data_IF_380947542300
#
_entry.id   IF_380947542300
#
_cell.length_a   1.000
_cell.length_b   1.000
_cell.length_c   1.000
_cell.angle_alpha   90.00
_cell.angle_beta   90.00
_cell.angle_gamma   90.00
#
_symmetry.space_group_name_H-M   'P 1'
#
loop_
_entity.id
_entity.type
_entity.pdbx_description
1 polymer ?
#
# COMPACT_ATOMS: atom_id res chain seq x y z
N UNK A 1 7.22 -8.53 -24.24
CA UNK A 1 7.35 -8.00 -25.46
C UNK A 1 6.93 -6.38 -25.17
N UNK A 2 7.41 -5.61 -25.66
CA UNK A 2 6.90 -3.95 -25.79
C UNK A 2 7.35 -3.46 -26.98
N UNK A 3 6.06 -2.24 -27.38
CA UNK A 3 6.05 -1.60 -28.50
C UNK A 3 6.43 -0.13 -27.94
N UNK A 4 7.56 0.23 -28.28
CA UNK A 4 8.26 1.62 -28.51
C UNK A 4 8.52 1.98 -29.49
N UNK A 5 7.76 3.16 -29.74
CA UNK A 5 7.62 4.02 -31.35
C UNK A 5 7.96 3.20 -32.82
N UNK A 6 7.13 1.93 -32.43
CA UNK A 6 6.92 0.80 -33.75
C UNK A 6 8.10 -0.57 -33.42
N UNK A 7 8.85 -0.20 -32.68
CA UNK A 7 9.81 -1.25 -32.49
C UNK A 7 9.20 -2.16 -31.21
N UNK A 8 9.80 -3.74 -31.78
CA UNK A 8 9.57 -4.15 -30.70
C UNK A 8 10.33 -4.62 -29.52
N UNK A 9 10.59 -4.29 -28.17
CA UNK A 9 11.21 -4.55 -27.33
C UNK A 9 11.00 -5.87 -26.33
N UNK A 10 12.27 -7.01 -26.45
CA UNK A 10 12.18 -7.86 -25.30
C UNK A 10 12.91 -7.17 -24.24
N UNK A 11 11.63 -7.29 -23.43
CA UNK A 11 11.77 -6.97 -21.49
C UNK A 11 11.93 -8.25 -20.86
N UNK A 12 12.55 -7.77 -19.56
CA UNK A 12 12.98 -9.02 -18.98
C UNK A 12 13.05 -8.39 -17.71
N UNK A 13 11.98 -8.89 -16.79
CA UNK A 13 12.00 -8.14 -15.23
C UNK A 13 10.67 -8.76 -14.89
N UNK A 14 10.65 -8.41 -12.96
CA UNK A 14 9.37 -8.87 -12.37
C UNK A 14 8.28 -7.73 -12.46
N UNK A 15 7.49 -7.71 -13.15
CA UNK A 15 6.14 -6.65 -13.88
C UNK A 15 4.78 -7.27 -13.33
N UNK A 16 4.76 -8.44 -12.86
CA UNK A 16 3.49 -9.12 -12.25
C UNK A 16 2.84 -9.31 -13.42
N UNK A 17 1.10 -9.06 -12.95
CA UNK A 17 0.06 -9.37 -14.31
C UNK A 17 0.55 -8.11 -15.14
N UNK A 18 1.14 -8.42 -15.94
CA UNK A 18 1.02 -7.11 -17.35
C UNK A 18 -0.21 -7.40 -18.34
N UNK A 19 -0.97 -6.76 -18.81
CA UNK A 19 -2.14 -7.23 -19.48
C UNK A 19 -2.00 -6.53 -20.46
N UNK A 20 -2.34 -7.17 -22.20
CA UNK A 20 -1.99 -6.87 -23.39
C UNK A 20 -3.32 -5.22 -23.70
N UNK A 21 -2.44 -4.51 -23.61
CA UNK A 21 -2.66 -2.80 -24.15
C UNK A 21 -2.86 -1.95 -23.20
N UNK A 22 -2.15 -2.33 -21.95
CA UNK A 22 -1.63 -1.42 -21.24
C UNK A 22 -0.29 -0.79 -21.38
N UNK A 23 -0.24 0.83 -21.26
CA UNK A 23 0.64 1.80 -21.41
C UNK A 23 1.79 1.34 -20.11
N UNK A 24 3.14 1.11 -20.22
CA UNK A 24 3.89 0.89 -19.56
C UNK A 24 5.16 2.13 -19.49
N UNK A 25 5.79 2.65 -18.62
CA UNK A 25 6.74 3.14 -18.50
C UNK A 25 7.67 2.68 -17.74
N UNK A 26 8.94 2.16 -18.17
CA UNK A 26 9.68 0.97 -17.80
C UNK A 26 11.06 1.93 -17.39
N UNK A 27 12.25 1.52 -16.54
CA UNK A 27 12.83 1.94 -16.38
C UNK A 27 13.86 0.99 -15.94
N UNK A 28 15.01 0.81 -16.31
CA UNK A 28 15.96 -0.41 -16.58
C UNK A 28 17.30 0.51 -17.53
N UNK A 29 17.88 -1.01 -17.82
CA UNK A 29 18.79 -1.09 -18.69
C UNK A 29 19.23 -1.88 -20.19
N UNK A 30 19.58 -2.06 -20.77
CA UNK A 30 19.78 -3.03 -21.88
C UNK A 30 20.98 -3.65 -21.61
N UNK A 31 20.93 -5.16 -21.74
CA UNK A 31 21.85 -6.16 -21.12
C UNK A 31 21.40 -6.98 -22.73
N UNK A 32 22.91 -7.75 -22.66
CA UNK A 32 22.95 -8.95 -24.17
C UNK A 32 22.77 -10.29 -23.45
N UNK A 33 21.93 -11.41 -24.06
CA UNK A 33 21.92 -12.18 -23.26
C UNK A 33 22.24 -13.19 -24.42
N UNK A 34 23.18 -14.34 -23.84
CA UNK A 34 23.75 -15.68 -25.40
C UNK A 34 22.58 -15.65 -26.11
N UNK A 35 21.65 -16.18 -25.47
CA UNK A 35 20.51 -16.74 -26.32
C UNK A 35 19.34 -16.10 -27.11
N UNK A 36 19.51 -15.10 -26.31
CA UNK A 36 18.02 -14.24 -26.74
C UNK A 36 18.22 -13.00 -27.29
N UNK A 37 19.76 -12.95 -27.71
CA UNK A 37 20.28 -11.28 -27.43
C UNK A 37 19.69 -9.78 -27.08
N UNK A 38 19.77 -8.97 -27.71
CA UNK A 38 19.65 -7.87 -26.60
C UNK A 38 17.92 -7.30 -25.81
N UNK A 39 18.02 -7.79 -24.94
CA UNK A 39 17.07 -7.65 -23.50
C UNK A 39 17.44 -6.27 -22.81
N UNK A 40 16.17 -5.68 -22.36
CA UNK A 40 15.83 -4.65 -21.39
C UNK A 40 15.61 -4.92 -20.29
N UNK A 41 16.40 -4.79 -19.61
CA UNK A 41 15.76 -5.43 -17.80
C UNK A 41 15.63 -4.32 -17.21
N UNK A 42 14.13 -4.49 -16.86
CA UNK A 42 13.66 -3.87 -15.67
C UNK A 42 13.48 -3.95 -14.91
N UNK A 43 13.72 -2.67 -14.03
CA UNK A 43 14.09 -2.39 -12.27
C UNK A 43 12.90 -2.06 -11.87
N UNK A 44 12.55 -1.00 -12.32
CA UNK A 44 10.92 -0.20 -11.95
C UNK A 44 9.84 -0.36 -13.28
N UNK A 45 8.67 -0.31 -12.80
CA UNK A 45 7.74 0.06 -14.14
C UNK A 45 6.90 0.65 -13.31
N UNK A 46 5.56 1.76 -14.19
CA UNK A 46 4.76 2.72 -14.06
C UNK A 46 3.76 2.05 -14.88
N UNK A 47 2.49 1.77 -14.32
CA UNK A 47 1.42 1.67 -15.35
C UNK A 47 0.46 2.32 -15.33
N UNK A 48 0.44 3.11 -17.02
CA UNK A 48 -0.92 3.43 -17.19
C UNK A 48 -2.19 2.99 -17.73
N UNK A 49 -3.34 3.80 -17.58
CA UNK A 49 -4.52 3.28 -18.48
C UNK A 49 -4.36 3.73 -19.91
N UNK A 50 -4.72 2.72 -20.86
CA UNK A 50 -4.67 2.88 -22.13
C UNK A 50 -5.00 4.05 -22.28
N UNK A 51 -4.68 5.14 -23.53
CA UNK A 51 -5.51 6.07 -24.05
C UNK A 51 -5.88 6.62 -25.65
N UNK A 52 -5.35 5.52 -25.94
CA UNK A 52 -5.87 5.43 -27.47
C UNK A 52 -7.31 4.49 -27.32
N UNK A 53 -8.22 4.27 -28.07
CA UNK A 53 -9.07 3.39 -28.53
C UNK A 53 -8.90 2.12 -29.05
N UNK A 54 -7.64 2.06 -29.33
CA UNK A 54 -7.39 0.83 -30.03
C UNK A 54 -6.90 0.06 -28.77
N UNK A 55 -5.85 0.54 -27.84
CA UNK A 55 -5.34 0.14 -27.04
C UNK A 55 -6.62 -0.14 -25.55
N UNK A 56 -7.33 0.67 -25.49
CA UNK A 56 -8.63 0.14 -24.75
C UNK A 56 -9.46 -0.72 -25.01
N UNK A 57 -9.35 -1.07 -26.55
CA UNK A 57 -9.83 -2.21 -27.33
C UNK A 57 -9.81 -3.50 -26.27
N UNK A 58 -7.89 -3.42 -26.94
CA UNK A 58 -7.17 -4.51 -26.67
C UNK A 58 -7.47 -5.28 -25.11
N UNK A 59 -6.83 -3.81 -24.68
CA UNK A 59 -6.58 -3.72 -22.52
C UNK A 59 -8.51 -4.50 -22.28
N UNK A 60 -9.65 -4.12 -22.53
CA UNK A 60 -10.78 -4.43 -22.17
C UNK A 60 -10.83 -6.13 -22.65
N UNK A 61 -10.43 -6.52 -23.68
CA UNK A 61 -10.72 -7.65 -24.24
C UNK A 61 -9.48 -8.81 -24.13
N UNK A 62 -8.58 -8.65 -23.16
CA UNK A 62 -7.78 -9.19 -22.91
C UNK A 62 -8.42 -9.91 -21.34
N UNK A 63 -9.49 -9.16 -20.69
CA UNK A 63 -10.55 -9.78 -19.82
C UNK A 63 -10.01 -8.87 -18.82
N UNK A 64 -9.30 -8.18 -18.20
CA UNK A 64 -9.01 -7.47 -17.12
C UNK A 64 -9.77 -7.18 -16.50
N UNK A 65 -11.24 -6.58 -16.97
CA UNK A 65 -12.58 -6.31 -16.65
C UNK A 65 -13.33 -7.56 -16.53
N UNK A 66 -13.85 -8.56 -15.38
CA UNK A 66 -14.72 -9.43 -15.46
C UNK A 66 -16.23 -8.86 -16.06
N UNK A 67 -16.78 -10.08 -16.90
CA UNK A 67 -17.82 -9.69 -17.83
C UNK A 67 -17.59 -8.80 -18.92
N UNK A 68 -16.19 -8.25 -19.45
CA UNK A 68 -16.09 -7.53 -20.81
C UNK A 68 -15.32 -8.20 -21.35
N UNK A 69 -16.30 -9.16 -22.65
CA UNK A 69 -15.00 -10.20 -22.88
C UNK A 69 -15.18 -8.92 -24.86
N UNK A 70 -14.20 -9.69 -25.64
CA UNK A 70 -13.96 -9.10 -26.95
C UNK A 70 -14.98 -8.42 -28.17
N UNK A 71 -16.08 -8.92 -27.58
CA UNK A 71 -17.04 -8.87 -28.57
C UNK A 71 -17.63 -7.42 -27.86
N UNK A 72 -17.62 -7.57 -26.79
CA UNK A 72 -18.07 -6.07 -25.48
C UNK A 72 -17.60 -4.50 -26.04
N UNK A 73 -16.10 -5.08 -25.48
CA UNK A 73 -14.79 -4.18 -25.72
C UNK A 73 -14.96 -3.33 -26.93
N UNK A 74 -15.11 -4.58 -27.99
CA UNK A 74 -15.45 -3.80 -29.55
C UNK A 74 -16.73 -2.65 -29.25
N UNK A 75 -17.41 -3.35 -28.66
CA UNK A 75 -19.45 -2.45 -28.97
C UNK A 75 -18.73 -1.11 -27.80
N UNK A 76 -18.20 -1.25 -26.89
CA UNK A 76 -17.70 -0.31 -25.91
C UNK A 76 -16.60 0.87 -26.75
N UNK A 77 -16.12 0.58 -27.16
CA UNK A 77 -14.92 1.37 -27.83
C UNK A 77 -15.42 2.19 -29.14
N UNK A 78 -16.54 1.56 -30.27
CA UNK A 78 -17.11 1.81 -30.79
C UNK A 78 -17.99 2.92 -30.65
N UNK A 79 -18.36 2.71 -29.43
CA UNK A 79 -19.57 3.89 -29.32
C UNK A 79 -19.02 5.07 -28.32
N UNK A 80 -17.83 4.99 -27.89
CA UNK A 80 -17.35 5.90 -26.56
C UNK A 80 -15.78 6.46 -27.08
N UNK A 81 -15.21 5.54 -27.96
CA UNK A 81 -13.80 6.25 -28.49
C UNK A 81 -12.94 5.92 -27.33
N UNK A 82 -12.39 6.87 -27.31
CA UNK A 82 -10.65 7.38 -25.88
C UNK A 82 -11.61 7.54 -24.70
N UNK A 83 -13.06 7.73 -24.92
CA UNK A 83 -13.68 7.96 -23.52
C UNK A 83 -13.96 7.16 -22.76
N UNK A 84 -13.89 5.68 -23.25
CA UNK A 84 -14.76 4.59 -22.72
C UNK A 84 -14.32 3.75 -21.61
N UNK A 85 -13.35 4.45 -21.18
CA UNK A 85 -12.72 4.05 -19.70
C UNK A 85 -13.45 4.94 -18.73
N UNK A 86 -12.94 6.41 -18.80
CA UNK A 86 -13.29 7.34 -18.35
C UNK A 86 -15.14 7.27 -18.01
N UNK A 87 -15.78 7.13 -18.83
CA UNK A 87 -17.33 6.77 -19.19
C UNK A 87 -17.66 5.04 -17.97
N UNK A 88 -16.68 4.40 -17.77
CA UNK A 88 -16.60 2.70 -17.15
C UNK A 88 -16.28 3.44 -15.54
N UNK A 89 -16.16 4.57 -15.84
CA UNK A 89 -15.28 4.77 -14.43
C UNK A 89 -16.44 5.70 -13.43
N UNK A 90 -16.83 6.71 -14.34
CA UNK A 90 -17.19 8.08 -14.29
C UNK A 90 -19.04 8.11 -14.00
N UNK A 91 -19.27 7.23 -15.23
CA UNK A 91 -20.37 7.86 -16.06
C UNK A 91 -20.94 6.48 -16.02
N UNK A 92 -20.94 5.06 -15.44
CA UNK A 92 -21.76 4.07 -16.02
C UNK A 92 -23.01 3.63 -16.29
N UNK A 93 -23.88 4.45 -16.40
CA UNK A 93 -25.29 4.77 -16.42
C UNK A 93 -25.25 4.80 -17.74
N UNK A 94 -24.12 5.21 -18.63
CA UNK A 94 -24.81 5.60 -20.34
C UNK A 94 -24.15 4.36 -21.07
N UNK A 95 -22.80 3.24 -20.25
CA UNK A 95 -23.27 1.89 -21.26
C UNK A 95 -24.77 1.43 -21.36
N UNK A 96 -25.29 1.51 -20.78
CA UNK A 96 -26.57 1.01 -21.26
C UNK A 96 -26.97 1.91 -22.25
N UNK A 97 -26.73 2.36 -22.98
CA UNK A 97 -26.57 2.81 -24.29
C UNK A 97 -25.87 1.68 -25.32
N UNK A 98 -25.51 0.70 -24.77
CA UNK A 98 -25.18 -0.13 -25.35
C UNK A 98 -26.24 -1.54 -25.45
N UNK A 99 -26.51 -2.35 -26.29
CA UNK A 99 -27.32 -3.46 -26.60
C UNK A 99 -26.87 -4.44 -25.88
N UNK A 100 -27.47 -5.16 -24.65
CA UNK A 100 -27.17 -6.12 -23.80
C UNK A 100 -26.72 -5.58 -22.55
N UNK A 101 -26.33 -4.20 -21.92
CA UNK A 101 -26.00 -3.72 -21.02
C UNK A 101 -27.58 -3.38 -19.86
N UNK A 102 -27.77 -4.28 -18.91
CA UNK A 102 -28.50 -3.85 -18.08
C UNK A 102 -27.90 -2.94 -16.95
N UNK A 103 -28.79 -1.75 -16.05
CA UNK A 103 -27.96 -1.23 -14.93
C UNK A 103 -27.36 -1.93 -14.67
N UNK A 104 -27.69 -3.21 -13.76
CA UNK A 104 -26.86 -3.97 -13.16
C UNK A 104 -25.58 -4.44 -13.21
N UNK A 105 -25.89 -4.63 -14.61
CA UNK A 105 -24.31 -5.08 -15.66
C UNK A 105 -23.36 -3.93 -15.79
N UNK A 106 -24.05 -2.96 -16.24
CA UNK A 106 -23.09 -1.40 -16.09
C UNK A 106 -22.29 -1.29 -14.64
N UNK A 107 -23.45 -1.09 -13.48
CA UNK A 107 -22.22 -0.68 -11.87
C UNK A 107 -21.87 -2.17 -11.97
N UNK A 108 -21.88 -3.24 -11.96
CA UNK A 108 -20.82 -4.13 -12.00
C UNK A 108 -19.68 -4.20 -12.79
N UNK A 109 -19.22 -3.84 -13.78
CA UNK A 109 -18.78 -3.54 -14.47
C UNK A 109 -17.78 -2.29 -14.21
N UNK A 110 -18.21 -1.07 -13.52
CA UNK A 110 -17.90 0.14 -13.29
C UNK A 110 -17.32 -0.80 -12.14
N UNK A 111 -17.77 -1.26 -11.24
CA UNK A 111 -17.39 -1.50 -9.96
C UNK A 111 -16.15 -2.64 -9.92
N UNK A 112 -15.86 -3.70 -10.73
CA UNK A 112 -14.93 -4.52 -11.33
C UNK A 112 -13.65 -3.67 -11.66
N UNK A 113 -14.02 -2.91 -12.55
CA UNK A 113 -12.91 -1.70 -13.19
C UNK A 113 -12.22 -0.95 -11.97
N UNK A 114 -13.09 -0.54 -11.26
CA UNK A 114 -12.76 0.37 -10.09
C UNK A 114 -11.62 -0.17 -9.01
N UNK A 115 -12.17 -1.49 -8.60
CA UNK A 115 -11.44 -2.43 -7.61
C UNK A 115 -9.97 -2.97 -8.58
N UNK A 116 -10.23 -3.40 -9.78
CA UNK A 116 -8.80 -3.91 -10.68
C UNK A 116 -7.57 -2.48 -10.89
N UNK A 117 -8.41 -1.91 -11.03
CA UNK A 117 -7.39 -0.51 -11.52
C UNK A 117 -6.65 0.05 -9.87
N UNK A 118 -7.78 -0.08 -8.75
CA UNK A 118 -7.15 0.90 -7.49
C UNK A 118 -6.23 -0.60 -6.50
N UNK A 119 -6.37 -1.77 -7.30
CA UNK A 119 -4.99 -3.24 -6.47
C UNK A 119 -4.31 -2.79 -7.58
N UNK A 120 -4.18 -2.44 -9.03
CA UNK A 120 -3.02 -2.33 -9.90
C UNK A 120 -2.16 -0.97 -9.50
N UNK A 121 -2.92 -0.30 -8.83
CA UNK A 121 -2.52 1.04 -8.83
C UNK A 121 -1.54 1.24 -7.84
N UNK A 122 -1.87 1.00 -6.75
CA UNK A 122 -1.97 0.47 -5.35
C UNK A 122 -0.15 -0.21 -5.25
N UNK A 123 -0.55 -1.54 -5.99
CA UNK A 123 1.39 -2.45 -6.39
C UNK A 123 2.47 -1.67 -7.23
N UNK A 124 2.04 -1.22 -8.29
CA UNK A 124 2.55 0.46 -9.09
C UNK A 124 3.09 0.80 -7.93
N UNK A 125 2.62 2.09 -7.53
CA UNK A 125 2.81 2.51 -6.17
C UNK A 125 3.84 2.40 -5.23
N UNK A 126 3.75 1.01 -4.48
CA UNK A 126 4.56 0.40 -4.09
C UNK A 126 5.75 -0.24 -4.63
N UNK A 127 5.76 -0.22 -5.39
CA UNK A 127 6.53 -0.97 -6.58
C UNK A 127 7.99 -0.23 -6.59
N UNK A 128 7.59 1.21 -7.20
CA UNK A 128 8.41 2.17 -6.65
C UNK A 128 9.53 2.44 -5.24
N UNK A 129 9.18 2.25 -4.63
CA UNK A 129 10.11 1.84 -3.45
C UNK A 129 10.34 0.75 -2.79
N UNK A 130 10.91 -0.42 -3.92
CA UNK A 130 11.60 -2.04 -3.61
C UNK A 130 10.63 -2.32 -2.71
N UNK A 131 9.24 -2.45 -2.65
CA UNK A 131 8.00 -2.94 -1.23
C UNK A 131 7.23 -3.95 -2.25
N UNK A 132 8.09 -5.31 -1.91
CA UNK A 132 7.03 -6.53 -1.98
C UNK A 132 6.14 -6.34 -2.23
N UNK A 133 4.83 -7.26 -3.59
CA UNK A 133 3.52 -7.22 -3.44
C UNK A 133 3.06 -8.01 -2.42
N UNK A 134 3.40 -8.68 -1.68
CA UNK A 134 3.12 -9.06 -0.87
C UNK A 134 2.40 -8.05 0.61
N UNK A 135 3.10 -6.87 0.90
CA UNK A 135 2.43 -6.13 1.58
C UNK A 135 1.81 -5.69 1.15
N UNK A 136 1.63 -4.68 -0.21
CA UNK A 136 0.53 -4.61 -1.31
C UNK A 136 -0.67 -5.14 -1.07
N UNK A 137 -0.56 -6.47 -1.29
CA UNK A 137 -2.28 -7.19 -0.97
C UNK A 137 -2.44 -7.67 0.75
N UNK A 138 -1.87 -7.34 1.53
CA UNK A 138 -1.84 -7.21 2.71
C UNK A 138 -2.60 -5.89 3.03
N UNK A 139 -1.69 -4.73 2.56
CA UNK A 139 -3.11 -3.36 2.65
C UNK A 139 -4.38 -3.81 1.73
N UNK A 140 -3.95 -4.02 0.75
CA UNK A 140 -4.99 -4.16 -0.22
C UNK A 140 -6.28 -4.86 1.20
N UNK A 141 -6.17 -5.85 1.40
CA UNK A 141 -7.12 -6.55 1.94
C UNK A 141 -7.88 -5.61 3.28
N UNK A 142 -6.92 -5.11 3.48
CA UNK A 142 -7.09 -4.05 5.06
C UNK A 142 -8.31 -2.65 4.57
N UNK A 143 -7.72 -1.99 3.00
CA UNK A 143 -7.96 -0.41 3.32
C UNK A 143 -9.04 -0.98 1.82
N UNK A 144 -8.75 -1.87 1.18
CA UNK A 144 -9.26 -1.88 -0.38
C UNK A 144 -9.10 -0.89 -1.46
N UNK A 145 -9.71 0.11 -2.40
CA UNK A 145 -9.90 0.99 -3.02
C UNK A 145 -9.23 2.29 -2.40
N UNK A 146 -9.25 2.43 -1.00
CA UNK A 146 -8.44 3.67 -0.33
C UNK A 146 -7.02 3.66 -0.05
N UNK A 147 -6.56 2.15 -0.16
CA UNK A 147 -5.95 2.09 0.31
C UNK A 147 -4.24 2.62 -0.07
N UNK A 148 -3.95 3.20 -1.14
CA UNK A 148 -3.02 4.27 -1.61
C UNK A 148 -3.38 5.64 -1.11
N UNK A 149 -4.33 6.11 -1.44
CA UNK A 149 -4.45 7.27 -0.93
C UNK A 149 -4.06 7.35 0.74
N UNK A 150 -4.18 6.29 1.60
CA UNK A 150 -3.96 6.75 2.85
C UNK A 150 -2.62 5.62 2.82
N UNK A 151 -1.93 5.36 2.33
CA UNK A 151 -0.52 5.23 2.39
C UNK A 151 -0.06 6.32 1.93
N UNK A 152 -0.08 7.31 0.86
CA UNK A 152 0.04 8.35 0.34
C UNK A 152 0.28 9.33 1.67
N UNK A 153 -0.94 9.60 2.32
CA UNK A 153 -0.95 10.64 3.56
C UNK A 153 -0.65 10.05 4.68
N UNK A 154 -0.23 9.09 4.71
CA UNK A 154 0.70 8.26 5.98
C UNK A 154 1.31 6.30 5.31
N UNK A 155 2.65 6.63 5.06
CA UNK A 155 2.99 5.80 4.57
C UNK A 155 3.44 4.72 6.18
N UNK A 156 3.81 5.31 6.80
CA UNK A 156 3.94 4.56 8.72
C UNK A 156 2.56 3.29 8.44
N UNK A 157 1.33 4.06 8.10
CA UNK A 157 0.14 2.47 8.28
C UNK A 157 0.70 0.99 7.89
N UNK A 158 2.01 1.18 7.23
CA UNK A 158 2.15 -0.04 6.32
C UNK A 158 2.75 -0.83 7.49
N UNK A 159 3.19 -0.03 8.73
CA UNK A 159 3.78 -0.96 10.05
C UNK A 159 3.10 -1.72 10.88
N UNK A 160 1.93 -1.54 10.38
CA UNK A 160 0.76 -1.92 11.60
C UNK A 160 0.88 -3.66 11.26
N UNK A 161 0.07 -4.26 12.75
CA UNK A 161 -0.49 -5.44 13.13
C UNK A 161 -0.74 -5.83 11.31
N UNK A 162 -0.47 -7.07 10.78
CA UNK A 162 -1.13 -7.80 9.97
C UNK A 162 -0.65 -7.71 8.41
N UNK A 163 0.12 -5.91 8.18
CA UNK A 163 0.72 -5.86 7.27
C UNK A 163 2.46 -6.09 7.30
N UNK A 164 2.72 -4.87 8.45
CA UNK A 164 3.92 -5.41 9.32
C UNK A 164 5.08 -5.06 8.38
N UNK A 165 4.79 -4.04 7.86
CA UNK A 165 6.20 -3.69 6.85
C UNK A 165 7.18 -3.21 8.38
N UNK A 166 8.59 -3.42 7.93
CA UNK A 166 9.42 -2.43 9.16
C UNK A 166 9.61 -0.36 8.88
N UNK A 167 9.76 -0.21 10.23
CA UNK A 167 9.96 1.29 10.65
C UNK A 167 10.56 1.99 9.59
N UNK A 168 11.79 1.30 8.83
CA UNK A 168 13.10 1.82 8.38
C UNK A 168 12.83 1.93 6.77
N UNK A 169 11.78 1.30 6.53
CA UNK A 169 10.95 0.75 4.65
C UNK A 169 9.97 1.87 4.88
N UNK A 170 9.28 1.89 5.83
CA UNK A 170 8.22 2.93 5.73
C UNK A 170 8.53 4.15 5.94
N UNK A 171 9.79 4.68 6.77
CA UNK A 171 10.17 5.67 6.51
C UNK A 171 11.09 6.40 5.28
N UNK A 172 11.36 5.18 4.44
CA UNK A 172 12.02 5.55 3.18
C UNK A 172 11.42 5.97 2.11
N UNK A 173 9.62 5.17 2.06
CA UNK A 173 8.40 5.51 1.18
C UNK A 173 8.33 6.89 1.83
N UNK A 174 7.98 7.52 3.06
CA UNK A 174 7.83 8.95 3.51
C UNK A 174 8.87 10.28 3.43
N UNK A 175 9.91 10.24 3.26
CA UNK A 175 11.14 10.80 2.79
C UNK A 175 10.80 10.60 1.27
N UNK A 176 10.48 9.92 0.15
CA UNK A 176 10.31 10.37 -0.73
C UNK A 176 8.80 10.52 -1.61
N UNK A 177 8.39 10.89 0.19
CA UNK A 177 6.80 11.47 -0.38
C UNK A 177 6.16 12.37 0.24
N UNK A 178 8.14 13.93 0.60
CA UNK A 178 7.35 14.86 1.28
C UNK A 178 6.72 14.80 2.44
N UNK A 179 7.19 13.91 3.18
CA UNK A 179 6.41 13.59 4.56
C UNK A 179 7.41 14.51 5.54
N UNK A 180 7.46 15.27 6.45
CA UNK A 180 8.51 16.20 7.22
C UNK A 180 8.62 15.15 8.16
N UNK A 181 10.12 15.13 8.23
CA UNK A 181 10.70 14.21 9.28
C UNK A 181 10.63 14.19 10.51
N UNK A 182 9.42 15.80 10.97
CA UNK A 182 9.23 15.71 12.60
C UNK A 182 7.46 16.26 12.67
N UNK A 183 7.12 15.13 11.64
CA UNK A 183 5.66 14.45 11.58
C UNK A 183 5.33 13.49 12.46
N UNK A 184 3.90 14.19 13.07
CA UNK A 184 3.28 13.29 14.12
C UNK A 184 3.18 11.62 13.75
N UNK A 185 2.86 11.18 12.18
CA UNK A 185 2.71 9.92 12.27
C UNK A 185 3.92 9.44 12.13
N UNK A 186 5.06 9.83 11.95
CA UNK A 186 6.55 9.09 12.03
C UNK A 186 6.65 9.36 13.37
N UNK A 187 6.72 10.19 14.31
CA UNK A 187 6.55 10.19 15.80
C UNK A 187 6.06 9.03 16.27
N UNK A 188 4.70 8.73 16.19
CA UNK A 188 3.77 7.71 16.70
C UNK A 188 4.48 6.13 16.17
N UNK A 189 4.56 6.09 14.93
CA UNK A 189 5.61 5.09 14.48
C UNK A 189 6.59 4.62 14.77
N UNK A 190 7.25 5.36 15.41
CA UNK A 190 8.81 5.14 15.70
C UNK A 190 8.38 5.37 17.44
N UNK A 191 8.06 5.65 18.09
CA UNK A 191 7.37 5.25 19.32
C UNK A 191 6.94 3.72 19.24
N UNK A 192 5.67 3.70 18.99
CA UNK A 192 5.80 2.15 18.57
C UNK A 192 6.41 1.33 18.62
N UNK A 193 7.36 1.62 17.13
CA UNK A 193 8.06 0.45 17.12
C UNK A 193 9.31 -0.03 17.93
N UNK A 194 9.73 1.77 18.56
CA UNK A 194 10.42 1.67 19.93
C UNK A 194 10.07 0.63 21.01
N UNK A 195 8.97 0.30 21.19
CA UNK A 195 8.41 -0.25 22.57
C UNK A 195 8.09 -1.83 22.27
N UNK A 196 7.48 -1.79 20.65
CA UNK A 196 7.61 -3.56 20.24
C UNK A 196 8.99 -4.12 20.33
N UNK A 197 9.76 -3.21 19.52
CA UNK A 197 11.46 -4.25 19.57
C UNK A 197 11.83 -4.52 21.74
N UNK A 198 11.40 -3.47 22.15
CA UNK A 198 11.21 -3.89 23.71
C UNK A 198 10.49 -4.93 24.02
N UNK A 199 9.26 -5.08 23.45
CA UNK A 199 8.55 -6.52 24.20
C UNK A 199 8.87 -7.51 23.46
N UNK A 200 9.83 -7.14 21.93
CA UNK A 200 9.96 -8.85 21.61
C UNK A 200 11.28 -9.64 22.26
N UNK A 201 12.00 -8.48 23.26
CA UNK A 201 13.08 -8.70 23.94
C UNK A 201 12.30 -9.47 25.59
N UNK A 202 11.15 -8.92 25.82
CA UNK A 202 10.45 -9.47 26.58
C UNK A 202 10.17 -8.55 27.88
N UNK A 203 10.44 -7.25 27.34
CA UNK A 203 10.02 -6.17 27.84
C UNK A 203 8.53 -5.31 27.40
N UNK A 204 7.57 -5.39 28.37
CA UNK A 204 6.53 -5.18 28.06
C UNK A 204 6.04 -3.63 28.03
N UNK A 205 7.08 -3.35 28.86
CA UNK A 205 7.21 -1.42 29.41
C UNK A 205 8.41 -0.76 29.45
N UNK A 206 8.15 0.59 29.09
CA UNK A 206 10.09 1.06 29.34
C UNK A 206 9.56 2.33 29.97
N UNK A 207 10.66 2.71 30.48
CA UNK A 207 10.60 4.18 31.33
C UNK A 207 10.34 5.05 30.79
N UNK A 208 9.94 6.19 31.15
CA UNK A 208 9.52 7.37 30.32
C UNK A 208 10.31 7.78 29.86
N UNK A 209 11.29 8.14 31.33
CA UNK A 209 12.66 8.89 30.05
C UNK A 209 13.61 8.31 29.66
N UNK A 210 13.72 6.80 29.64
CA UNK A 210 14.22 5.34 28.39
C UNK A 210 13.61 5.79 27.50
N UNK A 211 12.27 5.82 27.22
CA UNK A 211 11.76 5.62 25.54
C UNK A 211 11.87 6.77 25.02
N UNK A 212 11.69 8.24 25.65
CA UNK A 212 11.87 9.70 25.03
C UNK A 212 13.43 9.58 24.54
N UNK A 213 14.45 9.62 25.67
CA UNK A 213 15.67 9.48 24.92
C UNK A 213 16.39 8.69 23.65
N UNK A 214 15.98 7.43 23.92
CA UNK A 214 15.69 6.34 22.84
C UNK A 214 15.26 6.97 21.34
N UNK A 215 13.80 7.77 21.32
CA UNK A 215 13.46 8.44 20.48
C UNK A 215 13.87 9.45 19.94
N UNK A 216 14.20 10.24 20.72
CA UNK A 216 14.83 11.36 20.76
C UNK A 216 16.33 10.74 19.64
N UNK A 217 17.05 9.98 19.92
CA UNK A 217 18.44 9.49 19.22
C UNK A 217 18.20 8.77 18.04
N UNK A 218 16.86 7.85 17.46
CA UNK A 218 16.48 7.47 16.62
C UNK A 218 16.04 8.13 15.90
N UNK A 219 14.89 9.20 15.95
CA UNK A 219 14.46 10.14 15.05
C UNK A 219 14.88 11.03 14.73
N UNK A 220 15.70 11.58 15.60
CA UNK A 220 16.59 13.08 15.88
C UNK A 220 15.62 13.98 15.25
N UNK A 221 14.44 14.23 16.55
CA UNK A 221 13.63 14.93 16.61
C UNK A 221 13.61 15.65 17.98
N UNK A 222 12.67 16.83 18.32
CA UNK A 222 12.94 17.88 19.20
C UNK A 222 12.38 16.75 20.99
N UNK A 223 12.78 16.57 22.04
CA UNK A 223 12.18 16.17 22.85
C UNK A 223 10.85 16.38 23.54
N UNK A 224 10.42 17.52 23.14
CA UNK A 224 8.81 18.15 23.75
C UNK A 224 8.36 17.87 22.41
N UNK A 225 8.77 17.74 21.46
CA UNK A 225 7.53 16.96 19.99
C UNK A 225 7.21 15.42 20.45
N UNK A 226 8.61 14.98 20.85
CA UNK A 226 8.54 13.24 21.12
C UNK A 226 7.35 13.17 22.54
N UNK A 227 7.31 14.16 23.61
CA UNK A 227 7.03 14.22 24.72
C UNK A 227 5.47 14.47 24.95
N UNK A 228 4.92 15.50 23.80
CA UNK A 228 3.52 15.92 23.26
C UNK A 228 3.30 14.60 22.83
N UNK A 229 3.66 14.34 21.81
CA UNK A 229 3.08 12.60 20.96
C UNK A 229 2.37 11.53 21.82
N UNK A 230 3.21 11.48 22.67
CA UNK A 230 3.21 9.94 24.02
C UNK A 230 1.60 10.21 24.54
N UNK A 231 1.87 11.87 25.40
CA UNK A 231 0.75 12.43 26.04
C UNK A 231 -0.21 12.40 25.12
N UNK A 232 -0.54 12.76 23.68
CA UNK A 232 -1.35 12.72 22.85
C UNK A 232 -1.93 11.39 22.75
N UNK A 233 -0.59 10.45 22.39
CA UNK A 233 -1.05 8.88 22.13
C UNK A 233 -2.02 8.12 23.37
N UNK A 234 -1.51 9.22 24.98
CA UNK A 234 -2.17 8.00 26.06
C UNK A 234 -3.28 8.76 26.22
N UNK A 235 -3.73 9.81 25.95
CA UNK A 235 -5.20 10.24 26.09
C UNK A 235 -5.81 9.86 24.79
N UNK A 236 -5.75 9.16 23.76
CA UNK A 236 -6.01 8.38 22.92
C UNK A 236 -6.07 6.90 22.68
N UNK A 237 -5.83 6.53 24.22
CA UNK A 237 -5.69 4.90 24.42
C UNK A 237 -5.06 4.22 24.07
N UNK A 238 -3.66 4.55 23.36
CA UNK A 238 -2.92 3.86 22.19
C UNK A 238 -1.55 3.81 22.90
N UNK A 239 -1.30 4.38 23.80
CA UNK A 239 -0.83 3.80 24.99
C UNK A 239 -1.02 3.92 26.41
N UNK A 240 -0.11 3.63 27.27
CA UNK A 240 -0.83 3.16 28.67
C UNK A 240 0.76 3.83 29.43
N UNK A 241 0.07 4.51 30.79
CA UNK A 241 0.93 4.76 31.92
C UNK A 241 1.27 3.81 33.06
N UNK A 242 2.09 3.10 33.55
CA UNK A 242 2.55 2.23 34.37
C UNK A 242 3.21 2.76 35.58
N UNK A 243 2.77 3.61 36.81
CA UNK A 243 3.50 3.78 37.80
C UNK A 243 4.27 2.74 38.78
N UNK A 244 5.67 3.02 39.00
CA UNK A 244 5.87 1.52 40.05
C UNK A 244 7.18 2.26 40.61
N UNK A 245 6.90 2.03 42.50
CA UNK A 245 8.57 2.96 42.86
C UNK A 245 9.19 4.39 42.53
N UNK A 246 7.91 5.38 42.43
CA UNK A 246 8.42 6.76 41.84
C UNK A 246 8.62 6.91 40.49
N UNK A 247 8.57 5.60 39.70
CA UNK A 247 9.07 6.21 37.91
C UNK A 247 7.88 5.61 37.39
N UNK A 248 7.56 6.56 36.63
CA UNK A 248 6.66 5.93 34.85
C UNK A 248 7.13 5.29 34.14
N UNK A 249 6.43 4.39 33.58
CA UNK A 249 6.84 3.51 32.52
C UNK A 249 5.38 3.65 31.54
N UNK A 250 5.64 3.09 30.23
CA UNK A 250 4.77 3.51 29.00
C UNK A 250 5.09 2.26 28.91
N UNK A 251 3.83 1.85 28.15
CA UNK A 251 3.42 0.41 27.33
C UNK A 251 2.33 0.56 26.24
N UNK A 252 2.34 -0.24 25.24
CA UNK A 252 0.97 -0.62 24.20
C UNK A 252 -0.38 -0.86 24.73
N UNK A 253 -1.19 -0.30 24.45
CA UNK A 253 -2.35 -0.95 24.49
C UNK A 253 -2.60 -2.69 24.32
N UNK A 254 -2.20 -2.99 23.44
CA UNK A 254 -1.96 -4.10 23.27
C UNK A 254 -1.20 -5.56 23.90
N UNK A 255 -0.23 -4.27 24.59
CA UNK A 255 0.21 -5.33 25.64
C UNK A 255 -0.12 -5.62 27.25
N UNK A 256 -0.69 -4.69 27.19
CA UNK A 256 -1.93 -4.69 28.77
C UNK A 256 -2.49 -5.81 28.74
N UNK A 257 -3.68 -6.43 27.29
CA UNK A 257 -4.58 -7.94 27.29
C UNK A 257 -3.46 -8.77 27.69
N UNK A 258 -2.48 -8.61 27.26
CA UNK A 258 -1.42 -9.64 27.21
C UNK A 258 -0.83 -10.35 29.02
N UNK A 259 -1.01 -8.82 29.63
CA UNK A 259 -0.49 -9.01 31.08
C UNK A 259 -1.85 -9.13 31.96
N UNK A 260 -2.98 -8.68 31.47
CA UNK A 260 -4.23 -9.37 32.60
C UNK A 260 -4.30 -10.89 32.11
N UNK A 261 -3.81 -11.46 31.42
CA UNK A 261 -4.24 -12.56 30.92
C UNK A 261 -3.64 -13.61 31.31
N UNK A 262 -2.22 -12.95 31.61
CA UNK A 262 -0.94 -14.16 32.23
C UNK A 262 -1.50 -13.94 33.64
N UNK A 263 -1.38 -12.66 34.44
CA UNK A 263 -2.25 -12.44 35.61
C UNK A 263 -3.31 -13.52 36.29
N UNK A 264 -4.34 -13.41 35.22
CA UNK A 264 -5.20 -14.75 35.64
C UNK A 264 -4.58 -16.20 35.36
N UNK A 265 -3.85 -16.66 34.33
CA UNK A 265 -3.27 -18.09 34.79
C UNK A 265 -2.39 -18.43 35.48
N UNK A 266 -1.46 -17.28 36.07
CA UNK A 266 -1.03 -17.82 37.58
C UNK A 266 -1.57 -17.77 38.56
N UNK A 267 -3.10 -17.14 38.59
CA UNK A 267 -4.10 -17.11 40.06
C UNK A 267 -4.94 -18.60 39.82
N UNK A 268 -5.02 -18.66 38.82
CA UNK A 268 -5.27 -20.60 38.13
C UNK A 268 -4.76 -21.75 38.79
N UNK A 269 -3.43 -21.70 38.83
CA UNK A 269 -2.46 -22.74 39.12
C UNK A 269 -1.90 -22.98 40.32
N UNK A 270 -2.71 -22.07 40.80
CA UNK A 270 -2.38 -21.83 43.05
C UNK A 270 -3.40 -22.99 43.83
N UNK A 271 -4.02 -23.73 42.96
CA UNK A 271 -4.79 -24.15 43.74
C UNK A 271 -4.42 -25.95 44.14
#
# INVERSE_FOLDING_TARGET
MLNCDNDLITVVGEMGDVEEGEDLVVTGEFTSHQKFGEQFKVHIFERSLPTTSAAIQRYLASGAISGVGPVLAKKLVNKFGDDTLDIIENTPDRLTEIDGITVKKAEKISQEFKTTFAARSLMSYLNKFEIETSYGIKAWKRWGNTAEQIIKSNPYVLCIQGVDLSFSRADAVAAKSDIPADSECRIKAGITYILRQNADQGHTCLPLDSLVKTAVSYLDVDEKLIKKVIEDETEEENLYYYDKHGRRFVMLADSVSYTHLRAHETRGNLV
#
